data_IF_139503359128
#
_entry.id   IF_139503359128
#
_cell.length_a   1.000
_cell.length_b   1.000
_cell.length_c   1.000
_cell.angle_alpha   90.00
_cell.angle_beta   90.00
_cell.angle_gamma   90.00
#
_symmetry.space_group_name_H-M   'P 1'
#
loop_
_entity.id
_entity.type
_entity.pdbx_description
1 polymer ?
#
# COMPACT_ATOMS: atom_id res chain seq x y z
N UNK A 1 21.24 14.32 -4.44
CA UNK A 1 22.00 15.31 -4.38
C UNK A 1 22.73 16.00 -2.77
N UNK A 2 23.76 16.65 -2.66
CA UNK A 2 24.72 16.69 -1.45
C UNK A 2 23.57 17.88 -0.57
N UNK A 3 23.51 17.35 1.19
CA UNK A 3 23.21 18.37 1.98
C UNK A 3 23.55 19.70 1.79
N UNK A 4 22.44 20.48 1.46
CA UNK A 4 22.62 22.19 1.66
C UNK A 4 23.37 22.40 3.07
N UNK A 5 23.49 23.58 3.42
CA UNK A 5 24.43 24.22 4.59
C UNK A 5 23.28 23.91 5.45
N UNK A 6 22.10 24.26 5.63
CA UNK A 6 21.05 23.77 6.33
C UNK A 6 20.82 22.32 6.89
N UNK A 7 20.84 21.97 5.76
CA UNK A 7 20.61 19.94 6.20
C UNK A 7 21.86 19.37 6.76
N UNK A 8 23.18 20.11 6.57
CA UNK A 8 24.01 19.72 6.85
C UNK A 8 24.23 20.24 8.77
N UNK A 9 23.65 21.17 9.24
CA UNK A 9 23.93 21.70 10.58
C UNK A 9 22.96 20.88 11.15
N UNK A 10 21.38 20.59 10.63
CA UNK A 10 20.80 19.63 11.36
C UNK A 10 20.91 18.51 11.19
N UNK A 11 21.84 17.71 10.61
CA UNK A 11 22.33 16.38 10.80
C UNK A 11 23.57 16.11 11.38
N UNK A 12 24.03 17.44 11.77
CA UNK A 12 25.40 17.25 12.81
C UNK A 12 24.92 17.29 13.80
N UNK A 13 23.85 18.41 14.28
CA UNK A 13 23.07 18.68 15.61
C UNK A 13 21.84 17.05 16.09
N UNK A 14 21.39 16.27 15.19
CA UNK A 14 21.06 14.97 15.19
C UNK A 14 21.72 13.77 15.31
N UNK A 15 22.91 13.89 14.66
CA UNK A 15 23.53 12.87 14.91
C UNK A 15 24.39 13.02 16.50
N UNK A 16 24.58 14.26 17.22
CA UNK A 16 25.35 14.38 18.42
C UNK A 16 23.97 13.83 19.43
N UNK A 17 22.33 13.67 18.98
CA UNK A 17 21.46 13.70 20.21
C UNK A 17 21.20 11.85 19.53
N UNK A 18 21.37 11.41 18.55
CA UNK A 18 20.84 9.81 18.48
C UNK A 18 22.19 9.12 19.00
N UNK A 19 23.45 9.73 19.05
CA UNK A 19 24.96 9.01 19.15
C UNK A 19 24.82 8.81 20.56
N UNK A 20 23.90 9.68 21.53
CA UNK A 20 23.82 9.79 23.00
C UNK A 20 22.75 8.87 23.86
N UNK A 21 21.75 8.14 22.49
CA UNK A 21 20.69 8.43 23.16
C UNK A 21 20.09 6.68 23.61
N UNK A 22 19.70 6.37 24.58
CA UNK A 22 19.54 4.62 25.05
C UNK A 22 18.02 4.52 23.74
N UNK A 23 17.37 5.37 23.80
CA UNK A 23 15.93 5.45 22.83
C UNK A 23 16.08 6.14 21.76
N UNK A 24 16.50 5.42 20.56
CA UNK A 24 16.91 5.97 19.23
C UNK A 24 15.88 6.46 18.66
N UNK A 25 14.52 6.00 18.69
CA UNK A 25 13.38 6.44 18.12
C UNK A 25 12.54 7.28 19.12
N UNK A 26 13.16 7.58 20.24
CA UNK A 26 12.13 8.47 21.25
C UNK A 26 12.86 10.20 20.91
N UNK A 27 14.43 9.26 20.77
CA UNK A 27 15.48 10.65 20.49
C UNK A 27 15.28 11.06 19.46
N UNK A 28 14.87 10.96 18.32
CA UNK A 28 15.12 11.30 16.77
C UNK A 28 13.68 11.85 16.72
N UNK A 29 12.35 11.29 17.43
CA UNK A 29 11.32 12.13 17.59
C UNK A 29 11.35 13.27 18.20
N UNK A 30 11.85 13.62 19.06
CA UNK A 30 11.67 14.49 19.80
C UNK A 30 13.18 15.84 19.42
N UNK A 31 14.02 15.32 18.70
CA UNK A 31 15.28 15.94 17.80
C UNK A 31 14.79 16.70 16.99
N UNK A 32 13.76 16.17 16.02
CA UNK A 32 13.56 16.08 14.68
C UNK A 32 12.05 17.23 14.82
N UNK A 33 11.58 17.11 16.03
CA UNK A 33 10.38 17.51 16.45
C UNK A 33 11.06 19.32 16.83
N UNK A 34 12.01 19.09 17.46
CA UNK A 34 12.95 20.94 18.11
C UNK A 34 13.45 21.20 16.89
N UNK A 35 13.88 20.77 16.18
CA UNK A 35 14.59 21.39 14.68
C UNK A 35 13.54 21.70 13.93
N UNK A 36 12.76 20.94 13.49
CA UNK A 36 11.03 21.19 13.24
C UNK A 36 10.72 22.89 13.25
N UNK A 37 10.02 22.66 14.75
CA UNK A 37 9.50 24.29 15.48
C UNK A 37 10.29 25.35 15.28
N UNK A 38 11.48 24.55 15.72
CA UNK A 38 12.68 26.04 15.85
C UNK A 38 13.11 26.65 14.36
N UNK A 39 12.60 25.82 13.28
CA UNK A 39 12.74 26.15 11.80
C UNK A 39 12.02 27.08 11.35
N UNK A 40 10.55 26.65 11.75
CA UNK A 40 9.61 27.08 11.09
C UNK A 40 9.46 28.53 12.08
N UNK A 41 9.69 28.69 13.79
CA UNK A 41 9.66 30.17 14.50
C UNK A 41 10.49 30.81 13.76
N UNK A 42 11.79 30.23 13.49
CA UNK A 42 12.68 30.79 12.53
C UNK A 42 12.39 32.13 11.30
N UNK A 43 11.98 31.60 10.50
CA UNK A 43 11.17 31.80 9.24
C UNK A 43 10.01 32.43 9.48
N UNK A 44 10.55 34.08 8.77
CA UNK A 44 9.60 34.65 8.39
C UNK A 44 9.77 34.85 6.70
N UNK A 45 8.43 34.64 6.03
CA UNK A 45 7.98 34.85 4.73
C UNK A 45 8.19 33.11 4.04
N UNK A 46 6.92 32.79 3.51
CA UNK A 46 6.39 32.35 2.24
C UNK A 46 6.25 30.93 2.73
N UNK A 47 5.55 30.08 1.72
CA UNK A 47 5.51 28.62 1.30
C UNK A 47 6.25 28.00 1.05
N UNK A 48 7.00 28.32 0.30
CA UNK A 48 7.99 27.66 -0.60
C UNK A 48 9.21 27.38 0.70
N UNK A 49 9.31 28.24 1.01
CA UNK A 49 10.79 27.67 2.03
C UNK A 49 10.24 26.96 2.98
N UNK A 50 8.70 26.85 3.58
CA UNK A 50 8.14 25.27 4.46
C UNK A 50 8.75 24.29 4.02
N UNK A 51 8.80 23.99 2.80
CA UNK A 51 8.63 22.42 1.73
C UNK A 51 9.97 22.32 1.75
N UNK A 52 10.89 23.42 1.47
CA UNK A 52 12.30 23.04 1.64
C UNK A 52 12.84 22.43 2.93
N UNK A 53 12.45 23.68 3.89
CA UNK A 53 13.09 23.16 5.19
C UNK A 53 12.80 21.91 6.35
N UNK A 54 10.74 21.42 5.29
CA UNK A 54 10.71 19.80 5.72
C UNK A 54 11.86 19.17 5.61
N UNK A 55 11.74 19.09 4.40
CA UNK A 55 13.02 18.49 3.36
C UNK A 55 14.24 18.27 4.04
N UNK A 56 14.83 19.44 4.28
CA UNK A 56 15.83 19.77 4.54
C UNK A 56 16.23 18.77 6.45
N UNK A 57 15.12 18.79 7.02
CA UNK A 57 15.18 18.27 8.46
C UNK A 57 14.94 16.89 8.13
N UNK A 58 14.53 16.11 7.58
CA UNK A 58 14.18 14.65 7.04
C UNK A 58 15.25 14.12 6.12
N UNK A 59 16.15 14.55 5.27
CA UNK A 59 17.25 14.12 4.84
C UNK A 59 18.31 14.65 5.86
N UNK A 60 18.99 15.49 6.77
CA UNK A 60 19.38 15.78 7.64
C UNK A 60 19.42 14.70 9.08
N UNK A 61 18.59 14.44 9.41
CA UNK A 61 18.05 12.94 9.74
C UNK A 61 18.12 11.92 9.63
N UNK A 62 18.11 11.98 8.50
CA UNK A 62 18.41 10.29 7.53
C UNK A 62 19.63 10.31 6.69
N UNK A 63 20.39 11.01 6.85
CA UNK A 63 21.98 11.06 6.99
C UNK A 63 22.69 10.96 8.40
N UNK A 64 22.07 11.40 9.41
CA UNK A 64 22.47 11.45 10.75
C UNK A 64 22.64 9.82 11.00
N UNK A 65 21.30 9.49 10.92
CA UNK A 65 20.66 7.89 11.06
C UNK A 65 22.30 7.36 10.39
N UNK A 66 22.02 7.03 9.27
CA UNK A 66 23.65 6.71 8.42
C UNK A 66 24.99 6.55 8.75
N UNK A 67 24.94 8.17 9.66
CA UNK A 67 26.60 8.59 10.27
C UNK A 67 26.46 7.41 11.47
N UNK A 68 25.14 7.60 12.07
CA UNK A 68 25.53 6.64 13.47
C UNK A 68 25.03 5.00 13.45
N UNK A 69 24.86 4.75 11.83
CA UNK A 69 24.45 3.14 11.67
C UNK A 69 23.88 2.60 12.20
N UNK A 70 22.36 3.42 12.71
CA UNK A 70 21.32 2.23 13.02
C UNK A 70 20.26 2.51 11.78
N UNK A 71 19.18 1.63 12.48
CA UNK A 71 18.02 0.69 11.18
C UNK A 71 17.29 2.47 10.50
N UNK A 72 17.44 2.67 9.12
CA UNK A 72 16.83 3.41 8.73
C UNK A 72 15.26 3.40 8.88
N UNK A 73 14.71 2.08 9.16
CA UNK A 73 13.77 2.20 8.65
C UNK A 73 12.81 2.71 9.85
N UNK A 74 13.13 2.11 10.92
CA UNK A 74 12.60 2.78 12.37
C UNK A 74 12.98 4.50 12.45
N UNK A 75 13.77 4.65 12.07
CA UNK A 75 14.51 6.05 12.69
C UNK A 75 13.53 7.10 11.09
N UNK A 76 13.38 6.80 10.20
CA UNK A 76 12.40 7.59 9.37
C UNK A 76 11.09 7.22 10.03
N UNK A 77 10.58 6.41 10.16
CA UNK A 77 9.29 6.42 11.19
C UNK A 77 9.07 7.12 12.88
N UNK A 78 10.14 7.45 13.04
CA UNK A 78 10.35 8.48 14.25
C UNK A 78 10.45 9.89 13.55
N UNK A 79 11.66 10.06 12.68
CA UNK A 79 11.61 11.32 11.68
C UNK A 79 10.60 11.77 11.40
N UNK A 80 9.89 11.31 10.77
CA UNK A 80 8.31 11.80 9.75
C UNK A 80 7.61 12.38 11.45
N UNK A 81 7.29 10.97 12.38
CA UNK A 81 6.64 11.71 13.83
C UNK A 81 6.91 12.92 13.78
N UNK A 82 8.30 13.44 14.80
CA UNK A 82 8.84 14.24 14.76
C UNK A 82 8.14 15.65 13.62
N UNK A 83 8.54 15.45 12.82
CA UNK A 83 8.61 16.21 11.69
C UNK A 83 7.08 16.96 11.75
N UNK A 84 6.23 16.13 11.61
CA UNK A 84 4.68 16.23 11.56
C UNK A 84 3.95 16.65 13.04
N UNK A 85 4.34 15.92 13.90
CA UNK A 85 3.94 16.84 15.05
C UNK A 85 4.51 18.34 15.38
N UNK A 86 5.68 18.55 14.86
CA UNK A 86 6.72 19.86 15.10
C UNK A 86 5.85 20.53 14.08
N UNK A 87 5.58 20.46 12.74
CA UNK A 87 4.88 21.26 11.70
C UNK A 87 3.28 21.32 12.09
N UNK A 88 2.68 20.47 12.96
CA UNK A 88 1.31 20.72 13.36
C UNK A 88 1.14 21.83 14.97
N UNK A 89 2.33 22.21 15.53
CA UNK A 89 2.50 23.10 16.65
C UNK A 89 2.50 24.35 15.74
N UNK A 90 2.65 24.82 14.77
CA UNK A 90 3.23 25.76 14.27
C UNK A 90 2.09 26.37 12.75
N UNK A 91 1.65 25.20 12.77
CA UNK A 91 1.19 25.29 11.27
C UNK A 91 0.15 24.37 11.09
N UNK A 92 -1.22 24.40 10.46
CA UNK A 92 -1.93 23.12 9.62
C UNK A 92 -1.13 22.13 9.16
N UNK A 93 -1.34 20.99 8.96
CA UNK A 93 -0.31 20.12 8.34
C UNK A 93 -1.22 19.58 7.14
N UNK A 94 -1.24 19.41 5.64
CA UNK A 94 -2.03 19.17 5.12
C UNK A 94 -1.83 17.96 4.52
N UNK A 95 -2.79 17.16 3.48
CA UNK A 95 -2.30 16.01 2.88
C UNK A 95 -1.04 16.44 2.41
N UNK A 96 -0.82 16.77 1.29
CA UNK A 96 0.64 17.17 0.32
C UNK A 96 1.87 16.54 1.52
N UNK A 97 1.61 17.48 2.83
CA UNK A 97 3.04 17.57 3.59
C UNK A 97 3.12 16.29 4.33
N UNK A 98 1.88 15.17 4.03
CA UNK A 98 2.47 14.28 4.30
C UNK A 98 3.17 13.34 3.37
N UNK A 99 2.72 13.78 2.16
CA UNK A 99 3.26 12.66 1.05
C UNK A 99 4.51 13.21 0.66
N UNK A 100 4.54 14.80 0.63
CA UNK A 100 6.37 15.40 0.62
C UNK A 100 7.40 14.92 2.07
N UNK A 101 6.83 14.68 2.91
CA UNK A 101 7.38 13.82 4.04
C UNK A 101 7.89 12.71 3.56
N UNK A 102 7.35 12.00 3.49
CA UNK A 102 7.57 10.63 3.08
C UNK A 102 8.36 10.56 1.46
N UNK A 103 8.16 11.20 0.47
CA UNK A 103 9.19 11.79 -0.47
C UNK A 103 10.45 11.75 -0.36
N UNK A 104 10.61 12.93 0.64
CA UNK A 104 11.72 13.51 1.39
C UNK A 104 12.24 12.77 2.11
N UNK A 105 11.96 11.46 2.40
CA UNK A 105 12.24 10.53 3.95
C UNK A 105 12.97 9.18 2.52
N UNK A 106 12.23 9.04 1.89
CA UNK A 106 12.55 8.07 0.74
C UNK A 106 14.09 8.74 -0.13
N UNK A 107 13.75 10.13 -0.68
CA UNK A 107 14.75 10.47 -1.34
C UNK A 107 16.36 10.55 -0.58
N UNK A 108 16.30 10.96 1.00
CA UNK A 108 17.13 11.43 1.86
C UNK A 108 17.81 9.93 2.01
N UNK A 109 17.26 8.70 1.50
CA UNK A 109 17.63 7.38 1.91
C UNK A 109 17.88 6.91 0.32
N UNK A 110 17.89 7.12 -0.34
CA UNK A 110 18.62 6.85 -1.49
C UNK A 110 19.79 7.88 -1.97
N UNK A 111 19.91 9.24 -1.15
CA UNK A 111 21.18 9.60 -1.09
C UNK A 111 22.20 9.72 -0.23
N UNK A 112 21.95 8.25 0.82
CA UNK A 112 22.54 7.73 1.60
C UNK A 112 23.29 6.12 1.02
N UNK A 113 22.48 5.49 -0.02
CA UNK A 113 22.45 4.45 -0.44
C UNK A 113 22.23 3.41 0.06
N UNK A 114 20.79 3.96 1.07
CA UNK A 114 20.19 2.93 2.13
C UNK A 114 18.30 2.01 1.72
N UNK A 115 18.38 1.30 2.67
CA UNK A 115 16.94 0.31 1.72
C UNK A 115 15.72 1.39 1.62
N UNK A 116 15.39 1.48 0.44
CA UNK A 116 14.43 2.49 0.26
C UNK A 116 12.97 1.99 0.33
N UNK A 117 12.50 0.50 0.38
CA UNK A 117 11.66 -0.22 0.59
C UNK A 117 11.24 0.09 2.37
N UNK A 118 12.40 -0.38 2.86
CA UNK A 118 12.33 -0.15 4.52
C UNK A 118 12.03 1.00 4.68
N UNK A 119 12.42 2.63 4.29
CA UNK A 119 12.34 3.60 4.67
C UNK A 119 11.14 4.07 4.12
N UNK A 120 10.38 3.91 2.90
CA UNK A 120 9.23 3.82 2.67
C UNK A 120 8.11 3.50 3.76
N UNK A 121 8.05 1.96 4.50
CA UNK A 121 7.61 1.55 5.20
C UNK A 121 7.51 2.14 6.64
N UNK A 122 8.87 2.55 7.38
CA UNK A 122 8.64 3.24 8.37
C UNK A 122 8.08 4.73 7.90
N UNK A 123 8.78 5.03 7.13
CA UNK A 123 8.00 6.88 6.98
C UNK A 123 6.55 6.78 6.91
N UNK A 124 5.94 5.83 6.26
CA UNK A 124 4.67 5.57 5.90
C UNK A 124 3.81 5.20 7.44
N UNK A 125 4.65 4.56 7.90
CA UNK A 125 3.98 4.26 9.17
C UNK A 125 4.21 5.13 10.47
N UNK A 126 5.02 6.20 10.49
CA UNK A 126 5.09 7.29 11.03
C UNK A 126 4.31 8.36 10.72
N UNK A 127 4.04 8.83 9.47
CA UNK A 127 3.30 9.61 9.22
C UNK A 127 1.54 9.43 9.38
N UNK A 128 1.46 7.37 9.49
CA UNK A 128 -0.14 7.52 9.62
C UNK A 128 -0.40 7.15 11.09
N UNK A 129 0.58 7.13 11.98
CA UNK A 129 0.38 7.28 13.67
C UNK A 129 0.05 8.84 13.87
N UNK A 130 0.66 9.87 13.05
CA UNK A 130 0.16 11.07 13.66
C UNK A 130 -0.92 11.72 12.77
N UNK A 131 -1.87 11.03 11.90
CA UNK A 131 -2.90 11.22 11.20
C UNK A 131 -3.93 11.17 12.42
N UNK A 132 -4.00 11.11 13.35
CA UNK A 132 -5.24 11.46 14.77
C UNK A 132 -4.87 12.94 15.74
N UNK A 133 -3.46 12.51 15.60
CA UNK A 133 -2.97 13.73 16.39
C UNK A 133 -3.40 15.08 15.60
N UNK A 134 -3.42 15.13 14.23
CA UNK A 134 -3.41 15.85 13.80
C UNK A 134 -4.69 16.44 12.75
N UNK A 135 -5.73 15.61 13.29
CA UNK A 135 -7.05 15.76 13.00
C UNK A 135 -7.74 15.13 11.74
N UNK A 136 -6.39 14.19 10.95
CA UNK A 136 -6.48 13.23 9.63
C UNK A 136 -7.32 12.01 10.19
N UNK A 137 -7.68 11.46 9.11
CA UNK A 137 -7.92 10.21 8.96
C UNK A 137 -7.21 9.73 8.27
N UNK A 138 -6.39 8.21 8.75
CA UNK A 138 -6.00 7.43 8.21
C UNK A 138 -6.21 7.14 6.72
N UNK A 139 -7.42 6.75 6.35
CA UNK A 139 -7.31 5.65 5.22
C UNK A 139 -7.45 7.22 3.69
N UNK A 140 -8.22 8.57 4.22
CA UNK A 140 -8.09 9.96 3.76
C UNK A 140 -6.30 9.92 3.21
N UNK A 141 -5.56 9.54 4.11
CA UNK A 141 -4.23 9.41 3.93
C UNK A 141 -3.42 8.42 2.89
N UNK A 142 -4.03 7.58 3.12
CA UNK A 142 -3.68 5.92 2.62
C UNK A 142 -3.13 6.07 1.07
N UNK A 143 -3.67 6.76 0.36
CA UNK A 143 -3.46 6.79 -1.03
C UNK A 143 -2.83 8.29 -1.67
N UNK A 144 -2.54 9.20 -0.92
CA UNK A 144 -1.49 10.18 -0.85
C UNK A 144 -0.06 9.88 -0.54
N UNK A 145 -0.25 9.29 0.59
CA UNK A 145 0.80 8.74 0.91
C UNK A 145 1.82 7.48 -0.04
N UNK A 146 1.07 6.42 -0.11
CA UNK A 146 1.68 5.65 -1.26
C UNK A 146 1.89 6.23 -2.64
N UNK A 147 1.15 7.59 -3.15
CA UNK A 147 1.66 7.99 -3.90
C UNK A 147 3.44 9.04 -3.73
N UNK A 148 3.24 9.55 -2.43
CA UNK A 148 5.01 10.27 -2.33
C UNK A 148 5.42 9.04 -2.24
N UNK A 149 5.63 8.08 -1.63
CA UNK A 149 6.41 6.88 -1.61
C UNK A 149 7.34 6.23 -3.06
N UNK A 150 5.88 6.11 -3.68
CA UNK A 150 6.48 6.39 -5.57
C UNK A 150 7.19 6.78 -5.81
N UNK A 151 6.88 7.82 -5.82
CA UNK A 151 7.35 9.59 -6.29
C UNK A 151 8.85 9.82 -5.75
N UNK A 152 9.24 9.25 -4.53
CA UNK A 152 10.16 9.41 -4.04
C UNK A 152 11.28 8.14 -4.27
N UNK A 153 10.82 7.00 -4.88
CA UNK A 153 11.31 5.61 -5.15
C UNK A 153 11.93 5.89 -6.52
N UNK A 154 11.07 6.59 -7.20
CA UNK A 154 11.41 6.77 -9.10
C UNK A 154 12.58 7.73 -8.76
N UNK A 155 12.85 8.88 -7.97
CA UNK A 155 13.78 9.98 -7.98
C UNK A 155 14.84 9.42 -8.00
N UNK A 156 15.06 8.11 -6.70
CA UNK A 156 15.82 7.35 -6.16
C UNK A 156 16.64 6.26 -7.58
N UNK A 157 15.68 6.24 -8.18
CA UNK A 157 16.06 4.87 -8.90
C UNK A 157 15.61 3.49 -8.47
N UNK A 158 14.81 3.05 -7.19
CA UNK A 158 14.56 2.33 -6.19
C UNK A 158 13.54 1.33 -7.14
N UNK A 159 13.35 0.01 -6.19
CA UNK A 159 12.40 -0.60 -6.50
C UNK A 159 11.57 -0.11 -5.82
N UNK A 160 10.68 -0.42 -7.36
CA UNK A 160 8.79 0.51 -7.06
C UNK A 160 8.24 -0.92 -6.39
N UNK A 161 8.39 -1.95 -6.89
CA UNK A 161 7.48 -3.34 -6.33
C UNK A 161 7.57 -3.47 -4.73
N UNK A 162 9.01 -3.46 -4.63
CA UNK A 162 9.27 -3.78 -3.26
C UNK A 162 9.05 -2.36 -2.16
N UNK A 163 9.22 -1.29 -2.77
CA UNK A 163 8.77 -0.25 -2.07
C UNK A 163 6.85 -0.55 -1.86
N UNK A 164 5.91 -0.53 -3.20
CA UNK A 164 4.38 -1.18 -2.89
C UNK A 164 4.36 -1.59 -1.99
N UNK A 165 5.01 -3.07 -1.63
CA UNK A 165 4.68 -4.25 -0.92
C UNK A 165 5.19 -3.14 0.46
N UNK A 166 6.52 -2.50 0.34
CA UNK A 166 6.41 -2.26 2.03
C UNK A 166 5.72 -1.54 2.64
N UNK A 167 5.40 -0.07 1.81
CA UNK A 167 4.53 0.97 2.17
C UNK A 167 3.16 0.69 2.42
N UNK A 168 2.27 -0.43 1.74
CA UNK A 168 1.36 -0.78 2.36
C UNK A 168 1.39 -1.92 3.39
N UNK A 169 2.38 -2.40 3.73
CA UNK A 169 2.12 -2.78 5.05
C UNK A 169 2.57 -1.52 6.30
N UNK A 170 3.54 -0.18 6.07
CA UNK A 170 3.33 0.68 6.79
C UNK A 170 2.07 1.41 7.22
N UNK A 171 1.40 1.50 5.49
CA UNK A 171 -0.03 1.84 5.97
C UNK A 171 -0.65 0.83 6.62
N UNK A 172 -1.20 -0.32 6.79
CA UNK A 172 -1.61 -1.18 6.92
C UNK A 172 -1.21 -0.95 8.85
N UNK A 173 -0.21 -0.83 8.88
CA UNK A 173 0.27 -0.96 10.53
C UNK A 173 0.06 0.47 11.44
N UNK A 174 0.44 1.39 10.85
CA UNK A 174 0.14 2.95 10.99
C UNK A 174 -1.26 2.70 11.08
N UNK A 175 -2.29 2.51 10.08
CA UNK A 175 -3.45 2.46 10.19
C UNK A 175 -4.29 1.86 11.61
N UNK A 176 -3.55 0.85 11.87
CA UNK A 176 -4.20 -0.04 13.08
C UNK A 176 -3.79 0.59 14.61
N UNK A 177 -2.61 0.72 14.16
CA UNK A 177 -1.92 1.51 15.55
C UNK A 177 -2.89 2.91 15.77
N UNK A 178 -3.47 3.40 15.17
CA UNK A 178 -4.57 4.48 15.29
C UNK A 178 -5.76 4.56 15.30
N UNK A 179 -6.19 3.03 15.10
CA UNK A 179 -7.55 2.70 15.12
C UNK A 179 -8.71 2.91 13.77
N UNK A 180 -7.71 2.84 12.39
CA UNK A 180 -8.84 3.73 11.16
C UNK A 180 -9.13 1.94 10.53
N UNK A 181 -9.80 3.02 9.31
CA UNK A 181 -10.43 1.65 8.62
C UNK A 181 -9.04 0.67 8.10
N UNK A 182 -8.76 -0.58 8.26
CA UNK A 182 -7.74 -0.96 7.57
C UNK A 182 -8.41 -1.58 6.09
N UNK A 183 -9.37 -2.13 5.88
CA UNK A 183 -9.44 -2.22 4.84
C UNK A 183 -10.04 -0.96 3.71
N UNK A 184 -10.48 0.20 3.90
CA UNK A 184 -10.23 0.96 3.58
C UNK A 184 -8.93 1.52 3.25
N UNK A 185 -7.86 1.79 3.77
CA UNK A 185 -6.64 1.99 4.18
C UNK A 185 -5.61 0.37 2.74
N UNK A 186 -5.71 -0.16 3.04
CA UNK A 186 -5.33 -1.00 1.78
C UNK A 186 -6.08 -0.63 0.12
N UNK A 187 -7.62 -0.76 0.37
CA UNK A 187 -8.06 -0.12 -0.92
C UNK A 187 -6.98 1.19 -1.44
N UNK A 188 -7.31 2.10 -0.60
CA UNK A 188 -6.99 3.52 -1.47
C UNK A 188 -4.95 3.54 -1.06
N UNK A 189 -4.19 2.88 -0.27
CA UNK A 189 -3.03 2.56 -0.48
C UNK A 189 -2.39 1.29 -1.97
N UNK A 190 -3.61 0.80 -2.14
CA UNK A 190 -3.42 -0.32 -3.21
C UNK A 190 -3.34 0.76 -4.79
N UNK A 191 -4.37 1.23 -4.30
CA UNK A 191 -5.09 2.20 -5.58
C UNK A 191 -4.11 3.52 -5.56
N UNK A 192 -3.44 3.84 -4.70
CA UNK A 192 -2.52 5.20 -4.80
C UNK A 192 -1.04 4.48 -5.41
N UNK A 193 -0.84 3.20 -4.90
CA UNK A 193 0.19 3.14 -5.33
C UNK A 193 0.60 2.44 -6.50
N UNK A 194 -0.70 1.90 -7.35
CA UNK A 194 -0.54 2.26 -8.74
C UNK A 194 -0.79 3.06 -9.52
N UNK A 195 -1.30 3.95 -9.51
CA UNK A 195 -1.66 5.17 -9.92
C UNK A 195 -0.35 6.43 -9.90
N UNK A 196 0.36 6.39 -8.63
CA UNK A 196 1.35 6.90 -8.55
C UNK A 196 2.30 6.02 -9.56
N UNK A 197 2.55 4.65 -9.71
CA UNK A 197 3.62 4.74 -10.60
C UNK A 197 3.14 4.36 -12.07
N UNK A 198 1.73 4.69 -12.45
CA UNK A 198 2.03 4.96 -13.61
C UNK A 198 2.20 6.33 -14.12
N UNK A 199 1.84 7.03 -13.23
CA UNK A 199 2.18 8.47 -13.62
C UNK A 199 3.71 8.87 -13.29
N UNK A 200 4.41 8.13 -13.03
CA UNK A 200 6.18 7.79 -12.72
C UNK A 200 6.30 7.39 -13.79
N UNK A 201 5.95 6.80 -14.92
CA UNK A 201 6.01 5.79 -15.98
C UNK A 201 7.00 4.28 -15.42
N UNK A 202 6.43 3.86 -14.26
CA UNK A 202 6.94 2.59 -13.26
C UNK A 202 6.06 0.65 -14.52
N UNK A 203 6.44 0.09 -13.86
CA UNK A 203 5.67 -0.96 -13.79
C UNK A 203 4.67 -1.31 -13.20
N UNK A 204 3.32 -1.20 -13.48
CA UNK A 204 2.28 -0.90 -12.89
C UNK A 204 2.11 -3.09 -12.77
N UNK A 205 1.96 -3.72 -13.51
CA UNK A 205 1.57 -5.00 -13.23
C UNK A 205 2.60 -5.48 -11.76
N UNK A 206 3.78 -5.14 -11.85
CA UNK A 206 4.85 -5.66 -10.87
C UNK A 206 4.13 -5.07 -9.16
N UNK A 207 3.48 -3.58 -9.45
CA UNK A 207 3.19 -2.66 -8.29
C UNK A 207 2.34 -3.12 -8.09
N UNK A 208 1.11 -3.92 -8.71
CA UNK A 208 -0.11 -4.20 -8.33
C UNK A 208 -0.01 -5.40 -7.25
N UNK A 209 0.82 -6.25 -8.20
CA UNK A 209 1.09 -7.96 -7.52
C UNK A 209 1.95 -7.91 -6.32
N UNK A 210 3.32 -6.62 -6.35
CA UNK A 210 3.42 -6.60 -4.70
C UNK A 210 2.69 -5.77 -3.30
N UNK A 211 2.02 -4.69 -4.23
CA UNK A 211 1.06 -4.33 -3.36
C UNK A 211 -0.19 -4.90 -2.89
N UNK A 212 -0.56 -5.95 -3.51
CA UNK A 212 -1.57 -6.99 -2.78
C UNK A 212 -0.63 -7.97 -1.82
N UNK A 213 0.52 -8.62 -2.41
CA UNK A 213 1.41 -9.46 -1.76
C UNK A 213 1.48 -8.83 -0.04
N UNK A 214 2.01 -7.23 -0.27
CA UNK A 214 1.87 -6.82 0.96
C UNK A 214 1.04 -6.43 1.45
N UNK A 215 -0.21 -6.30 1.44
CA UNK A 215 -1.46 -6.12 1.80
C UNK A 215 -2.07 -6.94 2.67
N UNK A 216 -1.49 -8.57 2.02
CA UNK A 216 -1.93 -9.90 3.07
C UNK A 216 -0.58 -9.99 3.90
N UNK A 217 0.68 -9.78 3.73
CA UNK A 217 1.66 -10.19 4.70
C UNK A 217 1.37 -8.97 5.87
N UNK A 218 1.06 -8.09 5.25
CA UNK A 218 0.60 -7.04 6.93
C UNK A 218 -0.72 -7.34 7.60
N UNK A 219 -1.17 -8.52 7.27
CA UNK A 219 -2.37 -8.92 8.07
C UNK A 219 -2.20 -9.49 9.40
N UNK A 220 -0.72 -10.21 9.56
CA UNK A 220 -0.26 -10.87 10.68
C UNK A 220 0.13 -9.62 11.82
N UNK A 221 -0.53 -9.44 12.49
CA UNK A 221 -0.73 -9.04 13.74
C UNK A 221 -1.83 -7.51 13.63
N UNK A 222 -2.35 -7.05 12.95
CA UNK A 222 -3.26 -6.31 13.38
C UNK A 222 -4.70 -6.85 13.29
N UNK A 223 -5.80 -6.60 13.59
CA UNK A 223 -7.04 -6.97 13.31
C UNK A 223 -7.62 -7.29 12.48
N UNK A 224 -7.45 -6.83 11.12
CA UNK A 224 -7.78 -7.56 9.72
C UNK A 224 -7.22 -9.15 9.50
N UNK A 225 -8.30 -9.77 8.43
CA UNK A 225 -7.96 -10.99 8.33
C UNK A 225 -7.44 -11.19 7.12
N UNK A 226 -6.94 -12.30 6.35
CA UNK A 226 -6.19 -12.74 5.31
C UNK A 226 -7.65 -12.32 3.93
N UNK A 227 -8.33 -12.46 4.14
CA UNK A 227 -9.65 -12.58 3.44
C UNK A 227 -10.25 -11.05 3.13
N UNK A 228 -10.14 -10.31 3.75
CA UNK A 228 -10.65 -8.77 3.94
C UNK A 228 -9.54 -7.89 3.55
N UNK A 229 -8.27 -8.51 3.00
CA UNK A 229 -7.08 -7.74 2.93
C UNK A 229 -7.12 -8.43 1.40
N UNK A 230 -7.34 -9.56 1.08
CA UNK A 230 -7.35 -10.14 -0.44
C UNK A 230 -8.68 -9.17 -1.33
N UNK A 231 -9.62 -8.93 -0.57
CA UNK A 231 -10.66 -8.01 -1.10
C UNK A 231 -10.57 -7.08 -1.38
N UNK A 232 -10.16 -6.53 -0.22
CA UNK A 232 -9.97 -4.88 -0.02
C UNK A 232 -8.77 -4.62 -1.50
N UNK A 233 -7.48 -4.93 -0.90
CA UNK A 233 -6.35 -4.60 -2.51
C UNK A 233 -7.13 -5.33 -3.53
N UNK A 234 -7.21 -6.02 -3.88
CA UNK A 234 -8.06 -6.62 -5.39
C UNK A 234 -9.35 -5.46 -5.71
N UNK A 235 -9.87 -5.13 -5.36
CA UNK A 235 -10.56 -3.65 -5.48
C UNK A 235 -9.77 -2.66 -5.70
N UNK A 236 -8.89 -1.78 -5.30
CA UNK A 236 -7.90 -1.22 -4.96
C UNK A 236 -7.34 -1.29 -6.10
N UNK A 237 -6.47 -2.44 -6.70
CA UNK A 237 -6.23 -2.61 -8.25
C UNK A 237 -7.09 -2.66 -9.19
N UNK A 238 -8.59 -3.18 -9.04
CA UNK A 238 -9.02 -2.72 -10.31
C UNK A 238 -9.80 -0.81 -10.23
N UNK A 239 -9.76 -0.25 -9.06
CA UNK A 239 -10.03 1.41 -9.14
C UNK A 239 -8.45 2.10 -9.37
N UNK A 240 -7.46 1.70 -9.31
CA UNK A 240 -6.51 2.23 -9.35
C UNK A 240 -5.98 2.08 -10.97
N UNK A 241 -6.06 0.75 -11.42
CA UNK A 241 -6.07 0.29 -12.72
C UNK A 241 -6.82 1.31 -14.08
N UNK A 242 -8.00 1.28 -13.30
CA UNK A 242 -9.40 2.14 -14.24
C UNK A 242 -8.88 3.39 -14.26
N UNK A 243 -8.21 3.88 -13.16
CA UNK A 243 -8.15 5.64 -13.50
C UNK A 243 -7.16 5.84 -14.24
N UNK A 244 -6.18 5.11 -14.29
CA UNK A 244 -4.59 4.95 -15.84
C UNK A 244 -5.11 4.28 -16.65
N UNK A 245 -6.75 4.27 -16.92
CA UNK A 245 -6.99 3.52 -18.41
C UNK A 245 -6.42 2.51 -18.11
N UNK A 246 -5.84 1.71 -17.35
CA UNK A 246 -5.23 0.38 -17.81
C UNK A 246 -6.62 -0.82 -18.33
N UNK A 247 -5.47 -2.19 -18.31
CA UNK A 247 -6.44 -3.34 -18.63
C UNK A 247 -6.69 -4.38 -17.62
N UNK A 248 -8.26 -3.94 -17.14
CA UNK A 248 -8.69 -4.54 -15.73
C UNK A 248 -8.63 -6.04 -16.07
N UNK A 249 -8.54 -6.76 -17.14
CA UNK A 249 -8.41 -8.31 -16.83
C UNK A 249 -6.74 -8.73 -16.69
N UNK A 250 -6.02 -7.68 -17.38
CA UNK A 250 -4.24 -7.90 -16.72
C UNK A 250 -4.51 -7.70 -15.25
N UNK A 251 -4.51 -6.25 -14.37
CA UNK A 251 -4.67 -6.02 -12.97
C UNK A 251 -5.44 -7.49 -12.84
N UNK A 252 -6.57 -8.46 -12.61
CA UNK A 252 -7.35 -9.04 -12.19
C UNK A 252 -6.27 -10.38 -12.10
N UNK A 253 -5.23 -10.48 -13.45
CA UNK A 253 -3.77 -11.77 -13.10
C UNK A 253 -3.10 -11.55 -12.24
N UNK A 254 -2.53 -10.07 -11.97
CA UNK A 254 -1.69 -9.89 -11.26
C UNK A 254 -2.15 -9.85 -10.04
N UNK A 255 -3.35 -9.30 -9.49
CA UNK A 255 -4.00 -9.23 -8.15
C UNK A 255 -3.69 -10.60 -7.68
N UNK A 256 -4.42 -11.87 -8.61
CA UNK A 256 -4.43 -13.18 -8.27
C UNK A 256 -2.91 -13.82 -7.80
N UNK A 257 -2.06 -13.20 -8.68
CA UNK A 257 -0.58 -13.51 -8.33
C UNK A 257 -0.22 -13.34 -7.25
N UNK A 258 -0.48 -12.05 -6.76
CA UNK A 258 0.37 -11.71 -5.30
C UNK A 258 -1.20 -11.61 -4.62
N UNK A 259 -1.92 -12.36 -4.48
CA UNK A 259 -3.16 -13.22 -3.47
C UNK A 259 -2.28 -14.04 -3.31
N UNK A 260 -1.51 -15.13 -3.90
CA UNK A 260 -1.31 -16.45 -3.87
C UNK A 260 0.21 -16.59 -2.93
N UNK A 261 1.13 -15.54 -3.94
CA UNK A 261 2.08 -15.43 -3.27
C UNK A 261 2.12 -14.89 -1.55
N UNK A 262 1.08 -14.10 -1.82
CA UNK A 262 1.10 -13.19 -0.17
C UNK A 262 0.38 -14.53 0.92
N UNK A 263 -0.62 -15.21 0.32
CA UNK A 263 -0.48 -16.23 1.24
C UNK A 263 -0.52 -17.21 1.79
N UNK A 264 0.96 -17.91 0.52
CA UNK A 264 1.39 -18.58 0.78
C UNK A 264 2.73 -18.12 2.28
N UNK A 265 3.04 -17.17 1.72
CA UNK A 265 4.08 -16.71 2.82
C UNK A 265 3.93 -16.24 4.33
N UNK A 266 2.76 -16.23 4.39
CA UNK A 266 1.63 -16.05 5.52
C UNK A 266 1.28 -17.71 5.97
N UNK A 267 1.07 -18.13 5.16
CA UNK A 267 0.90 -20.23 5.68
C UNK A 267 -0.89 -19.75 5.98
N UNK A 268 -1.95 -18.88 4.61
CA UNK A 268 -2.71 -18.84 4.88
C UNK A 268 -3.75 -19.92 4.25
N UNK A 269 -5.27 -19.64 3.96
CA UNK A 269 -6.12 -20.29 3.23
C UNK A 269 -6.57 -19.98 1.80
N UNK A 270 -5.33 -20.60 0.97
CA UNK A 270 -5.05 -19.45 -0.47
C UNK A 270 -6.46 -20.44 -1.37
N UNK A 271 -7.58 -21.29 -0.72
CA UNK A 271 -8.31 -21.14 -1.75
C UNK A 271 -9.51 -20.10 -0.84
N UNK A 272 -9.39 -20.00 0.01
CA UNK A 272 -10.44 -19.06 -0.03
C UNK A 272 -9.51 -17.50 -0.04
N UNK A 273 -8.63 -17.13 0.48
CA UNK A 273 -8.14 -16.24 -0.59
C UNK A 273 -8.45 -15.62 -1.64
N UNK A 274 -7.95 -16.94 -2.85
CA UNK A 274 -8.60 -16.49 -4.21
C UNK A 274 -9.75 -16.22 -4.46
N UNK A 275 -10.95 -16.97 -3.50
CA UNK A 275 -12.29 -17.17 -3.53
C UNK A 275 -12.87 -15.31 -3.45
N UNK A 276 -12.11 -14.96 -2.10
CA UNK A 276 -12.05 -13.35 -1.87
C UNK A 276 -11.61 -12.50 -2.53
N UNK A 277 -9.99 -12.26 -2.91
CA UNK A 277 -9.87 -11.76 -3.93
C UNK A 277 -10.58 -11.68 -5.31
N UNK A 278 -11.25 -12.00 -5.84
CA UNK A 278 -11.86 -12.52 -7.02
C UNK A 278 -13.23 -12.04 -7.00
N UNK A 279 -13.69 -12.45 -5.47
CA UNK A 279 -14.86 -11.27 -5.30
C UNK A 279 -14.97 -9.69 -5.09
N UNK A 280 -13.49 -9.17 -4.59
CA UNK A 280 -13.43 -7.95 -4.72
C UNK A 280 -12.68 -7.41 -6.45
N UNK A 281 -12.25 -8.52 -6.93
CA UNK A 281 -11.94 -8.16 -8.46
C UNK A 281 -13.15 -7.90 -9.11
N UNK A 282 -14.48 -9.02 -9.13
CA UNK A 282 -15.63 -8.50 -9.71
C UNK A 282 -16.28 -7.51 -9.46
N UNK A 283 -16.45 -7.14 -7.99
CA UNK A 283 -17.53 -6.07 -7.28
C UNK A 283 -16.73 -4.53 -7.63
N UNK A 284 -15.46 -4.57 -7.68
CA UNK A 284 -14.17 -3.57 -8.30
C UNK A 284 -14.38 -3.50 -9.22
N UNK A 285 -14.75 -4.09 -10.75
CA UNK A 285 -14.84 -4.05 -12.29
C UNK A 285 -16.68 -3.38 -12.23
N UNK A 286 -17.29 -4.08 -11.54
CA UNK A 286 -18.64 -3.74 -11.85
C UNK A 286 -18.91 -1.98 -11.37
N UNK A 287 -18.20 -1.88 -10.11
CA UNK A 287 -18.48 -0.58 -9.73
C UNK A 287 -17.94 0.37 -10.82
N UNK A 288 -16.28 -0.38 -11.45
CA UNK A 288 -16.08 0.82 -12.56
C UNK A 288 -16.73 0.89 -14.30
N UNK A 289 -17.60 -0.33 -14.12
CA UNK A 289 -18.46 -0.14 -15.72
C UNK A 289 -17.73 -1.22 -16.29
N UNK A 290 -16.50 -2.08 -15.70
CA UNK A 290 -15.37 -2.95 -16.59
C UNK A 290 -16.26 -4.11 -17.15
N UNK A 291 -15.19 -4.87 -17.98
CA UNK A 291 -15.74 -6.18 -18.31
C UNK A 291 -15.92 -7.27 -17.46
N UNK A 292 -16.79 -7.24 -16.84
CA UNK A 292 -16.64 -8.55 -15.44
C UNK A 292 -16.13 -9.91 -16.26
N UNK A 293 -16.71 -10.26 -17.45
CA UNK A 293 -16.36 -11.90 -17.67
C UNK A 293 -14.71 -11.36 -18.08
N UNK A 294 -14.48 -11.06 -19.11
CA UNK A 294 -13.10 -10.79 -19.27
C UNK A 294 -12.28 -10.73 -17.61
N UNK A 295 -12.63 -9.99 -16.65
CA UNK A 295 -11.60 -10.12 -15.50
C UNK A 295 -12.16 -11.60 -14.93
N UNK A 296 -13.17 -12.00 -14.73
CA UNK A 296 -13.73 -13.51 -13.69
C UNK A 296 -12.57 -14.66 -14.60
N UNK A 297 -12.76 -14.62 -16.31
CA UNK A 297 -11.85 -15.38 -16.99
C UNK A 297 -9.76 -15.89 -16.78
N UNK A 298 -9.84 -14.16 -16.76
CA UNK A 298 -8.74 -13.92 -16.26
C UNK A 298 -8.14 -14.17 -14.93
N UNK A 299 -9.17 -14.04 -14.07
CA UNK A 299 -9.10 -14.37 -12.55
C UNK A 299 -8.78 -15.64 -12.68
N UNK A 300 -9.77 -16.49 -13.35
CA UNK A 300 -9.26 -18.19 -12.74
C UNK A 300 -8.19 -18.64 -13.74
N UNK A 301 -7.82 -17.99 -15.06
CA UNK A 301 -6.78 -18.33 -15.54
C UNK A 301 -5.42 -17.91 -14.50
N UNK A 302 -5.14 -17.29 -14.08
CA UNK A 302 -4.46 -16.80 -13.07
C UNK A 302 -4.12 -17.79 -12.05
N UNK A 303 -5.30 -17.52 -11.62
CA UNK A 303 -5.23 -19.07 -10.26
C UNK A 303 -4.99 -20.23 -10.79
N UNK A 304 -5.37 -20.77 -11.73
CA UNK A 304 -4.82 -22.27 -12.61
C UNK A 304 -3.38 -22.04 -12.66
N UNK A 305 -2.81 -21.16 -13.23
CA UNK A 305 -1.16 -21.10 -13.23
C UNK A 305 -0.77 -21.18 -12.34
N UNK A 306 -0.83 -19.85 -11.20
CA UNK A 306 -0.38 -19.69 -9.84
C UNK A 306 -0.18 -20.49 -9.36
N UNK A 307 -1.40 -21.35 -9.02
CA UNK A 307 -1.88 -22.32 -8.21
C UNK A 307 -0.69 -23.76 -8.70
N UNK A 308 -0.67 -23.72 -9.69
CA UNK A 308 -0.09 -25.20 -10.62
C UNK A 308 1.64 -25.35 -10.17
N UNK A 309 2.45 -23.69 -10.70
CA UNK A 309 3.23 -23.32 -10.23
C UNK A 309 3.71 -23.65 -8.63
N UNK A 310 2.76 -23.65 -7.79
CA UNK A 310 3.37 -24.12 -6.32
C UNK A 310 3.03 -25.12 -5.94
N UNK A 311 2.33 -26.37 -6.45
CA UNK A 311 2.07 -27.40 -6.49
C UNK A 311 0.72 -27.74 -5.64
N UNK A 312 -0.14 -26.84 -5.41
CA UNK A 312 -1.93 -26.58 -5.33
C UNK A 312 -2.56 -26.85 -6.78
N UNK A 313 -3.71 -27.66 -6.01
CA UNK A 313 -4.69 -28.16 -6.34
C UNK A 313 -4.97 -27.37 -7.63
N UNK A 314 -5.26 -26.95 -8.82
CA UNK A 314 -5.80 -26.31 -9.69
C UNK A 314 -7.08 -26.17 -9.70
N UNK A 315 -7.46 -27.61 -9.82
CA UNK A 315 -9.11 -27.43 -9.58
C UNK A 315 -9.66 -26.61 -8.67
N UNK A 316 -9.05 -26.84 -7.80
CA UNK A 316 -9.90 -25.86 -6.35
C UNK A 316 -9.63 -24.89 -6.21
N UNK A 317 -8.08 -24.26 -6.64
CA UNK A 317 -8.01 -22.65 -6.74
C UNK A 317 -9.01 -22.48 -8.11
N UNK A 318 -9.24 -22.99 -9.50
CA UNK A 318 -10.10 -22.49 -9.94
C UNK A 318 -11.34 -22.20 -10.09
N UNK A 319 -11.79 -23.21 -8.85
CA UNK A 319 -13.41 -22.93 -8.87
C UNK A 319 -13.71 -22.05 -7.83
N UNK A 320 -12.59 -21.49 -6.73
CA UNK A 320 -12.39 -20.84 -6.11
C UNK A 320 -12.69 -19.06 -6.83
N UNK A 321 -12.20 -19.16 -7.68
CA UNK A 321 -12.04 -17.73 -8.27
C UNK A 321 -13.60 -17.98 -8.86
N UNK A 322 -13.39 -19.07 -9.52
CA UNK A 322 -14.96 -19.16 -10.61
C UNK A 322 -16.32 -18.55 -9.38
N UNK A 323 -16.25 -19.73 -8.48
CA UNK A 323 -17.07 -19.04 -7.71
C UNK A 323 -17.09 -17.75 -6.48
N UNK A 324 -16.12 -17.15 -6.57
CA UNK A 324 -15.93 -16.09 -5.84
C UNK A 324 -16.91 -14.39 -6.67
N UNK A 325 -15.97 -15.83 -8.37
CA UNK A 325 -16.52 -14.43 -9.14
C UNK A 325 -18.17 -14.19 -9.13
N UNK A 326 -19.15 -15.88 -9.41
CA UNK A 326 -20.41 -15.68 -9.33
C UNK A 326 -20.92 -15.31 -8.33
N UNK A 327 -20.50 -15.82 -6.97
CA UNK A 327 -21.21 -14.93 -5.75
C UNK A 327 -20.77 -13.31 -5.99
N UNK A 328 -19.91 -12.50 -6.32
CA UNK A 328 -19.90 -11.03 -6.69
C UNK A 328 -20.73 -10.88 -7.65
N UNK A 329 -21.01 -11.92 -8.51
CA UNK A 329 -22.07 -10.60 -9.75
C UNK A 329 -23.25 -11.08 -9.62
N UNK A 330 -23.63 -11.89 -8.31
CA UNK A 330 -25.44 -11.78 -7.53
C UNK A 330 -25.14 -10.42 -7.42
N UNK A 331 -24.38 -9.92 -6.81
CA UNK A 331 -24.90 -8.09 -6.22
C UNK A 331 -25.44 -7.29 -7.39
N UNK A 332 -25.32 -7.78 -8.51
CA UNK A 332 -25.15 -6.91 -10.00
C UNK A 332 -26.09 -7.17 -10.61
N UNK A 333 -27.15 -8.15 -10.43
CA UNK A 333 -28.04 -8.86 -11.15
C UNK A 333 -27.94 -10.16 -12.36
N UNK A 334 -28.97 -10.34 -12.51
CA UNK A 334 -28.94 -11.94 -13.44
C UNK A 334 -28.05 -11.68 -14.35
N UNK A 335 -28.46 -10.73 -15.28
CA UNK A 335 -27.00 -10.93 -16.26
C UNK A 335 -25.51 -10.84 -16.12
N UNK A 336 -25.39 -9.59 -15.25
CA UNK A 336 -24.18 -10.54 -15.03
C UNK A 336 -23.68 -11.58 -14.33
N UNK A 337 -24.50 -12.33 -13.62
CA UNK A 337 -24.21 -13.37 -13.04
C UNK A 337 -24.23 -14.49 -14.80
N UNK A 338 -25.55 -14.44 -15.21
CA UNK A 338 -24.81 -15.13 -16.84
C UNK A 338 -23.82 -15.00 -17.39
N UNK A 339 -23.29 -13.61 -17.40
CA UNK A 339 -22.04 -13.39 -18.01
C UNK A 339 -21.31 -13.95 -17.70
N UNK A 340 -20.68 -13.65 -16.29
CA UNK A 340 -19.29 -14.31 -15.19
C UNK A 340 -19.68 -15.64 -15.45
N UNK A 341 -20.83 -16.79 -15.04
CA UNK A 341 -21.07 -17.93 -15.06
C UNK A 341 -20.77 -18.72 -16.46
N UNK A 342 -21.06 -17.96 -18.02
CA UNK A 342 -20.79 -18.46 -18.39
C UNK A 342 -19.15 -18.11 -18.77
N UNK A 343 -18.57 -17.19 -18.85
CA UNK A 343 -16.74 -16.84 -19.00
C UNK A 343 -15.98 -17.90 -17.66
N UNK A 344 -16.81 -18.14 -16.59
CA UNK A 344 -15.92 -19.01 -15.71
C UNK A 344 -16.16 -20.78 -16.06
N UNK A 345 -17.21 -21.04 -16.63
CA UNK A 345 -17.67 -22.49 -16.53
C UNK A 345 -16.90 -23.13 -17.77
N UNK A 346 -17.05 -24.44 -17.39
CA UNK A 346 -16.05 -25.92 -18.55
C UNK A 346 -14.56 -25.99 -18.16
N UNK A 347 -14.23 -25.84 -19.63
CA UNK A 347 -12.44 -26.52 -19.21
C UNK A 347 -12.27 -25.03 -19.66
N UNK A 348 -11.08 -24.34 -18.54
CA UNK A 348 -10.05 -23.45 -18.76
C UNK A 348 -9.06 -23.97 -18.25
N UNK A 349 -7.78 -23.71 -19.54
CA UNK A 349 -6.97 -23.86 -19.35
C UNK A 349 -5.97 -25.41 -18.89
N UNK A 350 -7.19 -26.16 -19.63
CA UNK A 350 -6.98 -27.64 -19.47
C UNK A 350 -7.58 -28.57 -17.93
N UNK A 351 -8.04 -27.20 -16.94
CA UNK A 351 -8.74 -27.48 -15.73
C UNK A 351 -9.96 -27.83 -16.33
N UNK A 352 -10.58 -28.71 -15.14
CA UNK A 352 -12.13 -28.39 -15.05
C UNK A 352 -12.97 -27.79 -14.32
N UNK A 353 -13.41 -26.60 -14.44
CA UNK A 353 -13.90 -24.93 -13.22
C UNK A 353 -15.22 -25.71 -12.64
N UNK A 354 -15.19 -25.99 -11.79
CA UNK A 354 -16.78 -26.56 -10.71
C UNK A 354 -16.87 -25.17 -10.10
N UNK A 355 -18.14 -24.79 -11.15
CA UNK A 355 -19.50 -23.66 -10.28
C UNK A 355 -20.11 -23.93 -9.19
N UNK A 356 -19.64 -24.34 -7.99
CA UNK A 356 -21.23 -24.29 -7.21
C UNK A 356 -22.18 -22.94 -7.12
N UNK A 357 -22.83 -23.35 -8.11
CA UNK A 357 -24.37 -22.27 -7.98
C UNK A 357 -24.56 -21.76 -7.23
N UNK A 358 -24.73 -20.49 -6.89
CA UNK A 358 -25.93 -19.78 -5.79
C UNK A 358 -27.11 -20.01 -6.37
N UNK A 359 -28.28 -20.10 -5.50
CA UNK A 359 -29.45 -19.67 -5.47
C UNK A 359 -30.34 -21.03 -5.60
N UNK A 360 -31.11 -21.91 -4.52
CA UNK A 360 -32.17 -21.34 -4.83
C UNK A 360 -32.28 -22.18 -3.13
N UNK A 361 -32.62 -21.19 -2.02
CA UNK A 361 -33.27 -21.14 -0.82
C UNK A 361 -35.05 -20.94 -1.60
N UNK A 362 -35.35 -22.54 -1.67
CA UNK A 362 -36.75 -22.48 -2.07
C UNK A 362 -37.39 -21.94 -0.98
N UNK A 363 -38.31 -20.88 -1.03
CA UNK A 363 -39.38 -20.38 -0.16
C UNK A 363 -40.00 -21.39 -0.49
N UNK A 364 -40.55 -22.72 0.98
CA UNK A 364 -41.43 -23.47 0.27
C UNK A 364 -42.68 -22.77 1.73
N UNK A 365 -43.60 -22.06 0.29
CA UNK A 365 -44.78 -21.36 0.94
C UNK A 365 -45.33 -22.83 0.74
N UNK A 366 -46.09 -23.03 2.64
CA UNK A 366 -46.83 -24.05 2.94
C UNK A 366 -47.82 -23.31 3.78
#
# INVERSE_FOLDING_TARGET
MTLGNLGRSIRDTLTGTISGAGDVVESTIEAARGVTVGAFRGSRETVTEFEGMVGAVIKGAIHATNDVGTELGTTAKGTIIGVIRGAGEVSTVTVGVMSDTIRAAVKGTGEVGGDVATVARGAVEGAMETTKSIGLRAEDMAFSMAQGAIQGTREVGGDLGATARDTIKGTVKGTHEVGGSVMEAIEDSTRGLIRGTAEVGGDVASVTRNAVEGAIEATGGVSTTLQEAAFSSARGAIHGTREIGGDLASAARDTINGTIIGTQQVGGNLVQAIEDSTRGLIKGTAEVGGDVGAVARNAVESAIESAGSIGVRTTDAASAAANGAVSAAGSFGETTVTTVTNAVSGTISGVRVIVRAPFRDREQSK
#
